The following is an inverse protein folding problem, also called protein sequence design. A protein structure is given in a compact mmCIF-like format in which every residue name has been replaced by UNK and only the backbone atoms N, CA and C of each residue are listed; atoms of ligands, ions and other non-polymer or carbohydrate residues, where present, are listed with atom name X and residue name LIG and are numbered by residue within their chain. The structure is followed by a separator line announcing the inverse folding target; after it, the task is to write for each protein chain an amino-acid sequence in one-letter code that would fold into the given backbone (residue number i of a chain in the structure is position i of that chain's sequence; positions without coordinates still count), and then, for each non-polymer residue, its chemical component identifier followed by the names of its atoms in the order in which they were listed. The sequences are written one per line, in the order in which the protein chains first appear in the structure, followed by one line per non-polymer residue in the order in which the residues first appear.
data_IF_390087955886
#
_entry.id   IF_390087955886
#
_cell.length_a   1.000
_cell.length_b   1.000
_cell.length_c   1.000
_cell.angle_alpha   90.00
_cell.angle_beta   90.00
_cell.angle_gamma   90.00
#
_symmetry.space_group_name_H-M   'P 1'
#
loop_
_entity.id
_entity.type
_entity.pdbx_description
1 polymer ?
#
# COMPACT_ATOMS: atom_id res chain seq x y z
N UNK A 1 -7.83 -46.76 5.69
CA UNK A 1 -7.33 -47.40 6.94
C UNK A 1 -6.92 -46.30 8.23
N UNK A 2 -7.49 -46.26 9.10
CA UNK A 2 -7.47 -45.55 10.51
C UNK A 2 -7.27 -44.10 10.69
N UNK A 3 -8.59 -43.73 10.26
CA UNK A 3 -8.43 -42.24 11.66
C UNK A 3 -7.93 -42.23 12.91
N UNK A 4 -6.89 -41.09 13.01
CA UNK A 4 -6.67 -40.97 14.70
C UNK A 4 -7.36 -40.11 15.62
N UNK A 5 -8.01 -40.21 16.34
CA UNK A 5 -8.95 -39.17 16.79
C UNK A 5 -7.81 -38.60 18.46
N UNK A 6 -7.83 -37.52 17.95
CA UNK A 6 -7.42 -36.98 19.50
C UNK A 6 -8.26 -36.03 20.45
N UNK A 7 -7.96 -36.59 21.86
CA UNK A 7 -9.21 -36.58 22.43
C UNK A 7 -7.45 -36.05 23.22
N UNK A 8 -8.30 -34.37 23.94
CA UNK A 8 -7.63 -33.58 25.01
C UNK A 8 -8.65 -33.19 25.98
N UNK A 9 -8.09 -33.43 27.11
CA UNK A 9 -9.23 -32.86 29.06
C UNK A 9 -8.36 -32.17 29.27
N UNK A 10 -9.18 -31.23 29.49
CA UNK A 10 -8.90 -30.04 30.29
C UNK A 10 -8.44 -30.06 31.26
N UNK A 11 -7.65 -29.63 32.38
CA UNK A 11 -7.65 -29.56 33.89
C UNK A 11 -7.00 -28.36 34.05
N UNK A 12 -7.82 -27.30 34.60
CA UNK A 12 -7.98 -26.02 34.71
C UNK A 12 -7.30 -26.26 36.50
N UNK A 13 -6.14 -25.40 37.01
CA UNK A 13 -6.35 -24.77 38.45
C UNK A 13 -5.39 -23.20 38.40
N UNK A 14 -6.13 -22.31 39.07
CA UNK A 14 -5.87 -21.06 39.21
C UNK A 14 -4.60 -21.05 40.19
N UNK A 15 -4.11 -20.10 40.32
CA UNK A 15 -3.13 -19.47 41.28
C UNK A 15 -2.98 -17.83 41.10
N UNK A 16 -3.95 -17.37 41.81
CA UNK A 16 -3.82 -15.68 41.92
C UNK A 16 -3.07 -15.27 42.90
N UNK A 17 -2.51 -13.86 43.09
CA UNK A 17 -2.12 -13.15 44.27
C UNK A 17 -0.74 -12.98 44.54
N UNK A 18 0.02 -11.87 44.16
CA UNK A 18 0.21 -10.96 45.56
C UNK A 18 1.04 -9.51 45.36
N UNK A 19 0.76 -8.42 45.13
CA UNK A 19 1.23 -7.20 45.78
C UNK A 19 2.27 -7.44 46.18
N UNK A 20 3.52 -6.47 46.25
CA UNK A 20 2.96 -5.06 46.08
C UNK A 20 4.04 -4.10 46.39
N UNK A 21 4.35 -2.91 45.89
CA UNK A 21 5.19 -1.53 45.65
C UNK A 21 6.80 -1.62 45.58
N UNK A 22 7.13 -0.08 45.20
CA UNK A 22 8.46 0.59 45.14
C UNK A 22 9.06 0.13 43.28
N UNK A 23 9.34 1.15 42.71
CA UNK A 23 10.00 2.34 43.31
C UNK A 23 10.57 3.28 41.55
N UNK A 24 10.18 4.72 41.68
CA UNK A 24 9.84 5.74 40.72
C UNK A 24 11.90 5.89 40.53
N UNK A 25 11.92 5.71 39.08
CA UNK A 25 14.30 6.28 38.58
C UNK A 25 13.19 6.86 36.99
N UNK A 26 13.60 8.01 36.89
CA UNK A 26 13.90 8.86 36.00
C UNK A 26 14.39 8.48 34.40
N UNK A 27 14.01 8.95 33.65
CA UNK A 27 14.46 9.07 31.99
C UNK A 27 16.20 10.13 32.42
N UNK A 28 17.23 9.50 31.58
CA UNK A 28 17.71 10.30 30.99
C UNK A 28 18.50 9.77 29.62
N UNK A 29 18.70 10.12 28.54
CA UNK A 29 19.02 9.39 27.65
C UNK A 29 20.67 9.28 27.40
N UNK A 30 21.21 8.30 26.73
CA UNK A 30 22.54 7.11 26.78
C UNK A 30 22.98 8.59 25.48
N UNK A 31 24.29 8.85 26.12
CA UNK A 31 24.83 9.50 24.27
C UNK A 31 26.44 8.47 23.86
N UNK A 32 25.54 7.96 22.29
CA UNK A 32 27.21 7.09 22.14
C UNK A 32 27.82 8.09 21.48
N UNK A 33 29.22 7.74 21.93
CA UNK A 33 30.38 8.73 21.53
C UNK A 33 30.87 7.56 20.83
N UNK A 34 31.06 7.96 19.41
CA UNK A 34 32.35 7.04 18.47
C UNK A 34 33.52 7.08 18.83
N UNK A 35 34.27 6.63 18.96
CA UNK A 35 35.99 6.49 19.20
C UNK A 35 36.35 5.29 18.06
N UNK A 36 36.79 6.25 17.15
CA UNK A 36 37.65 5.49 16.47
C UNK A 36 38.84 4.60 16.53
N UNK A 37 39.57 3.54 16.75
CA UNK A 37 40.37 2.78 17.01
C UNK A 37 40.90 2.36 15.57
N UNK A 38 42.32 3.13 15.61
CA UNK A 38 43.08 2.02 14.92
C UNK A 38 44.10 1.97 15.35
N UNK A 39 44.70 0.82 15.20
CA UNK A 39 46.27 0.49 15.80
C UNK A 39 46.54 -0.87 15.47
N UNK A 40 47.60 -1.09 14.40
CA UNK A 40 48.55 -2.17 14.73
C UNK A 40 50.19 -1.78 13.81
N UNK A 41 50.74 -1.24 14.21
CA UNK A 41 52.42 -1.59 14.15
C UNK A 41 52.86 -2.51 12.88
N UNK A 42 53.99 -1.99 11.94
CA UNK A 42 55.25 -2.73 12.46
C UNK A 42 56.54 -1.56 11.93
N UNK A 43 57.24 -1.66 12.73
CA UNK A 43 58.24 -0.35 12.73
C UNK A 43 59.60 -1.15 11.29
N UNK A 44 60.27 0.13 11.58
CA UNK A 44 61.71 -0.19 11.52
C UNK A 44 62.57 1.69 11.56
N UNK A 45 63.81 1.44 11.67
CA UNK A 45 64.50 2.57 12.72
C UNK A 45 65.56 3.27 11.85
N UNK A 46 66.06 4.33 12.16
CA UNK A 46 66.94 5.22 11.83
C UNK A 46 66.96 6.22 11.29
N UNK A 47 67.03 7.75 11.45
CA UNK A 47 68.23 8.43 11.57
C UNK A 47 68.06 9.48 12.16
N UNK A 48 68.87 10.25 13.37
CA UNK A 48 69.87 11.73 13.03
C UNK A 48 69.85 12.35 11.77
N UNK A 49 69.81 13.45 11.74
CA UNK A 49 69.96 14.95 12.90
C UNK A 49 70.18 15.99 12.13
N UNK A 50 70.74 17.22 12.63
CA UNK A 50 71.26 18.52 12.18
C UNK A 50 69.77 19.13 12.10
N UNK A 51 69.75 20.48 13.27
CA UNK A 51 70.69 21.57 13.17
C UNK A 51 70.15 22.55 12.22
N UNK A 52 69.78 24.07 12.52
CA UNK A 52 70.21 24.98 13.26
C UNK A 52 69.82 26.22 13.25
N UNK A 53 69.54 27.23 14.06
CA UNK A 53 69.42 28.74 13.77
C UNK A 53 68.33 29.31 13.26
N UNK A 54 67.70 29.81 14.18
CA UNK A 54 68.01 31.72 14.41
C UNK A 54 66.90 32.40 15.21
N UNK A 55 67.25 32.93 16.06
CA UNK A 55 66.74 34.29 16.82
C UNK A 55 65.64 34.72 16.24
N UNK A 56 64.73 35.16 17.48
CA UNK A 56 64.24 36.62 17.63
C UNK A 56 63.64 36.85 18.60
N UNK A 57 63.76 37.13 20.34
CA UNK A 57 62.66 37.39 21.01
C UNK A 57 61.84 38.69 20.86
N UNK A 58 60.69 38.10 21.37
CA UNK A 58 59.38 39.71 21.41
C UNK A 58 58.22 38.90 22.55
N UNK A 59 58.53 39.08 23.94
CA UNK A 59 57.76 39.55 24.95
C UNK A 59 56.38 39.43 24.47
N UNK A 60 56.31 38.58 25.95
CA UNK A 60 54.58 38.49 26.41
C UNK A 60 53.83 39.96 25.45
N UNK A 61 52.45 38.88 25.18
CA UNK A 61 50.88 39.99 25.04
C UNK A 61 49.92 39.10 25.34
N UNK A 62 49.52 38.40 26.32
CA UNK A 62 48.09 37.83 26.63
C UNK A 62 47.36 38.86 25.41
N UNK A 63 46.49 38.30 24.27
CA UNK A 63 45.22 38.01 23.64
C UNK A 63 44.66 36.60 24.11
N UNK A 64 44.02 36.34 25.11
CA UNK A 64 42.86 35.09 25.23
C UNK A 64 42.31 35.85 24.24
N UNK A 65 42.53 34.46 23.22
CA UNK A 65 41.03 34.73 21.93
C UNK A 65 40.08 33.83 22.91
N UNK A 66 39.22 34.71 22.75
CA UNK A 66 37.86 34.48 23.44
C UNK A 66 37.32 33.55 21.71
N UNK A 67 37.72 31.96 21.77
CA UNK A 67 37.34 31.16 21.23
C UNK A 67 35.76 31.42 21.32
N UNK A 68 34.73 32.22 20.59
CA UNK A 68 33.40 31.74 21.24
C UNK A 68 33.41 30.84 20.27
N UNK A 69 32.66 29.76 21.01
CA UNK A 69 32.11 28.13 19.87
C UNK A 69 31.56 28.37 18.70
N UNK A 70 31.76 28.44 17.95
CA UNK A 70 30.87 28.35 16.85
C UNK A 70 29.74 27.32 16.71
N UNK A 71 28.61 27.30 17.42
CA UNK A 71 27.76 26.46 17.95
C UNK A 71 26.88 26.55 16.68
N UNK A 72 27.35 25.47 15.72
CA UNK A 72 26.55 24.85 14.67
C UNK A 72 25.35 24.19 15.22
N UNK A 73 24.25 25.33 15.39
CA UNK A 73 22.99 24.54 15.23
C UNK A 73 23.08 23.31 14.51
N UNK A 74 23.52 22.45 14.42
CA UNK A 74 22.90 21.18 13.80
C UNK A 74 21.32 21.30 13.88
N UNK A 75 20.62 21.83 13.12
CA UNK A 75 19.28 21.48 12.96
C UNK A 75 18.83 20.46 12.72
N UNK A 76 18.73 19.42 13.88
CA UNK A 76 18.13 18.23 13.88
C UNK A 76 17.15 17.70 12.32
N UNK A 77 17.31 17.08 11.30
CA UNK A 77 16.19 17.29 10.70
C UNK A 77 14.86 16.84 11.37
N UNK A 78 14.17 17.57 11.03
CA UNK A 78 12.53 17.36 11.80
C UNK A 78 12.22 16.26 10.89
N UNK A 79 11.82 15.34 11.90
CA UNK A 79 11.75 13.87 11.67
C UNK A 79 10.13 14.02 10.66
N UNK A 80 9.97 14.14 9.88
CA UNK A 80 8.96 13.88 8.94
C UNK A 80 8.04 12.70 9.07
N UNK A 81 7.05 12.61 10.05
CA UNK A 81 5.95 11.13 10.30
C UNK A 81 5.40 11.03 8.80
N UNK A 82 4.81 12.11 8.30
CA UNK A 82 3.95 11.68 7.38
C UNK A 82 4.21 12.40 5.92
N UNK A 83 4.22 11.85 4.86
CA UNK A 83 4.47 12.54 4.00
C UNK A 83 3.04 12.89 3.06
N UNK A 84 3.25 14.24 2.51
CA UNK A 84 1.91 14.94 2.17
C UNK A 84 1.63 13.79 1.09
N UNK A 85 0.14 13.88 0.56
CA UNK A 85 -0.53 13.15 -0.71
C UNK A 85 0.80 13.32 -2.45
N UNK A 86 1.14 14.60 -2.53
CA UNK A 86 1.50 15.53 -3.50
C UNK A 86 2.93 13.98 -3.41
N UNK A 87 4.01 14.49 -2.28
CA UNK A 87 4.89 13.79 -2.28
C UNK A 87 4.71 11.92 -2.35
N UNK A 88 3.49 11.65 -2.15
CA UNK A 88 3.41 10.51 -1.68
C UNK A 88 3.38 10.13 -3.94
N UNK A 89 2.57 10.96 -3.97
CA UNK A 89 1.83 10.30 -5.46
C UNK A 89 3.17 10.72 -6.57
N UNK A 90 4.67 11.41 -6.16
CA UNK A 90 5.92 11.30 -7.13
C UNK A 90 6.41 10.47 -6.68
N UNK A 91 6.91 9.95 -5.40
CA UNK A 91 7.09 8.64 -5.10
C UNK A 91 6.66 7.33 -6.01
N UNK A 92 5.42 7.94 -5.86
CA UNK A 92 4.74 5.82 -6.47
C UNK A 92 4.96 6.47 -8.06
N UNK A 93 5.22 7.60 -9.00
CA UNK A 93 5.67 7.61 -10.01
C UNK A 93 6.82 7.34 -10.48
N UNK A 94 7.70 7.57 -9.25
CA UNK A 94 9.51 6.84 -9.82
C UNK A 94 9.33 5.48 -9.37
N UNK A 95 8.66 4.97 -8.30
CA UNK A 95 8.36 3.25 -8.27
C UNK A 95 7.53 2.44 -9.21
N UNK A 96 6.57 3.36 -10.05
CA UNK A 96 5.91 2.62 -11.51
C UNK A 96 6.85 2.46 -12.22
N UNK A 97 7.29 3.67 -12.68
CA UNK A 97 8.58 3.29 -13.38
C UNK A 97 10.21 1.94 -13.44
N UNK A 98 10.44 2.33 -12.59
CA UNK A 98 11.43 1.65 -11.59
C UNK A 98 10.61 -0.36 -11.61
N UNK A 99 9.52 -0.36 -11.16
CA UNK A 99 8.98 -1.61 -11.42
C UNK A 99 8.43 -2.09 -13.10
N UNK A 100 7.92 -1.47 -13.74
CA UNK A 100 7.65 -1.62 -15.11
C UNK A 100 9.52 -2.22 -16.27
N UNK A 101 10.60 -1.95 -15.22
CA UNK A 101 11.77 -2.01 -15.73
C UNK A 101 12.12 -3.39 -15.06
N UNK A 102 11.39 -3.92 -14.31
CA UNK A 102 11.82 -5.43 -14.05
C UNK A 102 12.31 -6.17 -15.15
N UNK A 103 13.26 -7.27 -14.89
CA UNK A 103 13.23 -8.45 -15.70
C UNK A 103 12.14 -9.21 -15.92
N UNK A 104 12.16 -10.18 -16.45
CA UNK A 104 11.10 -10.85 -16.47
C UNK A 104 10.93 -11.86 -14.70
N UNK A 105 12.17 -12.44 -14.99
CA UNK A 105 13.07 -13.29 -13.97
C UNK A 105 12.21 -12.70 -12.61
N UNK A 106 12.80 -11.46 -12.19
CA UNK A 106 12.93 -10.62 -11.37
C UNK A 106 11.24 -10.55 -10.86
N UNK A 107 10.24 -10.03 -12.10
CA UNK A 107 8.82 -9.85 -11.59
C UNK A 107 8.01 -11.82 -11.36
N UNK A 108 8.71 -12.38 -11.60
CA UNK A 108 8.52 -14.28 -11.43
C UNK A 108 8.85 -14.10 -9.85
N UNK A 109 10.07 -14.10 -9.73
CA UNK A 109 10.34 -14.17 -8.42
C UNK A 109 9.33 -13.11 -7.34
N UNK A 110 9.55 -12.04 -7.39
CA UNK A 110 8.73 -11.10 -6.76
C UNK A 110 7.42 -11.61 -6.34
N UNK A 111 6.92 -11.78 -7.44
CA UNK A 111 5.65 -12.15 -7.91
C UNK A 111 5.05 -13.73 -6.96
N UNK A 112 5.83 -14.57 -7.14
CA UNK A 112 5.76 -16.00 -6.50
C UNK A 112 5.61 -15.57 -4.98
N UNK A 113 6.52 -15.12 -4.51
CA UNK A 113 6.41 -14.57 -3.47
C UNK A 113 5.49 -13.32 -2.60
N UNK A 114 5.00 -12.79 -3.48
CA UNK A 114 3.80 -12.10 -2.84
C UNK A 114 2.86 -13.01 -2.82
N UNK A 115 2.14 -14.10 -3.87
CA UNK A 115 0.87 -15.18 -4.06
C UNK A 115 1.72 -15.65 -2.68
N UNK A 116 2.71 -16.16 -2.29
CA UNK A 116 2.85 -17.07 -0.90
C UNK A 116 2.36 -16.49 0.13
N UNK A 117 3.00 -14.88 0.39
CA UNK A 117 2.29 -14.33 1.61
C UNK A 117 0.70 -13.84 1.84
N UNK A 118 0.52 -13.73 0.34
CA UNK A 118 -0.99 -13.83 0.70
C UNK A 118 -1.83 -15.06 1.24
N UNK A 119 -0.97 -16.53 0.93
CA UNK A 119 -1.55 -17.61 0.83
C UNK A 119 -1.35 -17.51 1.98
N UNK A 120 -0.41 -17.19 2.91
CA UNK A 120 -0.36 -17.29 4.43
C UNK A 120 -1.17 -16.30 5.31
N UNK A 121 -1.10 -15.17 4.86
CA UNK A 121 -2.93 -14.57 4.96
C UNK A 121 -3.92 -15.41 5.29
N UNK A 122 -4.26 -15.73 4.37
CA UNK A 122 -5.49 -16.33 3.85
C UNK A 122 -5.66 -17.52 5.00
N UNK A 123 -4.62 -18.50 4.70
CA UNK A 123 -4.35 -19.94 5.87
C UNK A 123 -4.28 -18.96 7.70
N UNK A 124 -4.19 -18.27 7.96
CA UNK A 124 -4.29 -17.55 9.05
C UNK A 124 -5.53 -17.20 9.33
N UNK A 125 -6.39 -16.30 8.21
CA UNK A 125 -7.45 -15.64 8.41
C UNK A 125 -8.61 -17.30 8.56
N UNK A 126 -8.31 -18.50 7.80
CA UNK A 126 -9.09 -19.69 8.01
C UNK A 126 -8.88 -20.96 9.04
N UNK A 127 -7.62 -20.36 9.35
CA UNK A 127 -7.54 -21.65 10.73
C UNK A 127 -7.86 -20.56 12.24
N UNK A 128 -8.03 -19.20 12.27
CA UNK A 128 -8.89 -18.72 13.25
C UNK A 128 -10.31 -18.28 13.18
N UNK A 129 -10.80 -18.31 12.18
CA UNK A 129 -11.73 -17.86 11.07
C UNK A 129 -12.79 -19.46 11.62
N UNK A 130 -12.20 -20.36 11.17
CA UNK A 130 -12.98 -21.68 10.84
C UNK A 130 -12.72 -22.78 11.83
N UNK A 131 -11.83 -22.06 12.79
CA UNK A 131 -12.03 -22.80 14.67
C UNK A 131 -12.87 -22.80 15.33
N UNK A 132 -13.57 -21.71 15.51
CA UNK A 132 -14.95 -21.32 16.31
C UNK A 132 -16.12 -21.01 16.23
N UNK A 133 -16.08 -22.10 15.93
CA UNK A 133 -17.88 -22.24 15.13
C UNK A 133 -18.79 -22.05 16.35
N UNK A 134 -18.98 -22.22 17.63
CA UNK A 134 -19.51 -20.98 18.10
C UNK A 134 -19.59 -19.71 18.13
N UNK A 135 -18.88 -18.90 17.90
CA UNK A 135 -18.36 -17.88 17.72
C UNK A 135 -19.34 -17.49 16.31
N UNK A 136 -18.91 -18.48 14.78
CA UNK A 136 -19.61 -18.20 13.83
C UNK A 136 -21.39 -18.06 13.89
N UNK A 137 -21.72 -19.13 14.96
CA UNK A 137 -23.07 -19.55 15.39
C UNK A 137 -23.71 -18.10 15.99
N UNK A 138 -23.00 -17.87 16.98
CA UNK A 138 -23.68 -16.75 18.20
C UNK A 138 -23.57 -15.35 17.57
N UNK A 139 -22.06 -15.03 17.51
CA UNK A 139 -21.46 -13.47 17.02
C UNK A 139 -20.76 -13.76 16.08
N UNK A 140 -21.27 -13.60 14.50
CA UNK A 140 -20.70 -13.68 13.27
C UNK A 140 -19.96 -12.67 13.25
N UNK A 141 -19.96 -11.51 13.39
CA UNK A 141 -19.42 -9.97 13.54
C UNK A 141 -17.91 -10.30 14.26
N UNK A 142 -17.95 -10.97 15.40
CA UNK A 142 -16.63 -11.04 16.06
C UNK A 142 -16.00 -12.20 15.62
N UNK A 143 -16.44 -13.45 14.90
CA UNK A 143 -15.70 -14.08 14.18
C UNK A 143 -14.83 -13.81 12.97
N UNK A 144 -15.93 -12.69 12.18
CA UNK A 144 -15.18 -12.13 10.84
C UNK A 144 -14.21 -11.12 11.10
N UNK A 145 -14.41 -10.50 12.30
CA UNK A 145 -13.25 -9.69 13.04
C UNK A 145 -11.87 -10.11 13.02
N UNK A 146 -12.33 -11.34 14.14
CA UNK A 146 -10.30 -11.93 14.26
C UNK A 146 -9.81 -12.57 13.04
N UNK A 147 -10.72 -13.42 12.29
CA UNK A 147 -10.48 -13.50 10.71
C UNK A 147 -10.04 -12.61 10.25
N UNK A 148 -10.68 -11.13 9.99
CA UNK A 148 -9.94 -10.20 8.98
C UNK A 148 -8.59 -9.05 10.37
N UNK A 149 -8.80 -9.62 11.18
CA UNK A 149 -8.01 -8.93 12.13
C UNK A 149 -6.06 -9.09 11.66
N UNK A 150 -6.27 -11.20 11.24
CA UNK A 150 -4.90 -11.51 11.09
C UNK A 150 -4.56 -11.18 9.64
N UNK A 151 -5.51 -11.24 9.00
CA UNK A 151 -5.55 -11.30 7.32
C UNK A 151 -4.23 -9.90 6.95
N UNK A 152 -4.23 -8.69 7.39
CA UNK A 152 -3.12 -7.97 6.87
C UNK A 152 -1.73 -8.40 6.60
N UNK A 153 -1.21 -8.79 7.40
CA UNK A 153 -0.01 -10.01 7.66
C UNK A 153 0.77 -9.91 5.87
N UNK A 154 -0.38 -10.45 5.21
CA UNK A 154 0.62 -10.84 3.61
C UNK A 154 0.79 -9.46 3.14
N UNK A 155 0.12 -8.59 3.16
CA UNK A 155 0.02 -7.31 2.40
C UNK A 155 1.73 -6.60 3.29
N UNK A 156 1.94 -6.59 4.41
CA UNK A 156 2.85 -6.13 5.20
C UNK A 156 3.90 -7.25 5.19
N UNK A 157 3.90 -8.02 4.82
CA UNK A 157 4.94 -8.43 4.21
C UNK A 157 5.37 -8.33 2.71
N UNK A 158 4.15 -8.24 2.16
CA UNK A 158 5.00 -7.78 0.54
C UNK A 158 5.52 -6.84 0.40
N UNK A 159 4.79 -5.35 1.53
CA UNK A 159 5.11 -3.91 1.71
C UNK A 159 6.75 -4.03 2.07
N UNK A 160 7.28 -4.51 2.90
CA UNK A 160 8.45 -4.46 3.58
C UNK A 160 9.51 -5.27 2.66
N UNK A 161 9.01 -6.50 2.06
CA UNK A 161 9.96 -7.31 1.28
C UNK A 161 10.01 -6.27 -0.50
N UNK A 162 9.10 -5.78 -0.59
CA UNK A 162 9.23 -5.31 -1.74
C UNK A 162 8.80 -6.03 -2.62
N UNK A 163 7.88 -7.10 -2.86
CA UNK A 163 7.39 -8.09 -3.23
C UNK A 163 6.51 -7.26 -4.32
N UNK A 164 6.42 -8.42 -5.75
CA UNK A 164 5.36 -7.99 -6.64
C UNK A 164 3.71 -8.12 -6.47
N UNK A 165 2.85 -7.17 -5.84
CA UNK A 165 1.50 -7.64 -5.80
C UNK A 165 0.91 -6.94 -6.93
N UNK A 166 0.16 -8.06 -7.99
CA UNK A 166 -1.06 -7.51 -8.77
C UNK A 166 -1.64 -6.01 -8.78
N UNK A 167 -2.39 -6.64 -8.02
CA UNK A 167 -3.87 -5.74 -7.32
C UNK A 167 -3.00 -4.46 -6.48
N UNK A 168 -1.85 -3.72 -6.08
CA UNK A 168 -1.08 -3.24 -6.11
C UNK A 168 -0.21 -2.34 -6.83
N UNK A 169 0.33 -3.36 -7.95
CA UNK A 169 0.70 -2.77 -9.32
C UNK A 169 -0.87 -2.13 -9.75
N UNK A 170 -1.78 -2.62 -9.95
CA UNK A 170 -2.67 -1.53 -10.43
C UNK A 170 -2.72 -0.17 -10.57
N UNK A 171 -2.55 0.29 -9.22
CA UNK A 171 -2.35 1.76 -8.76
C UNK A 171 -0.98 2.41 -9.26
N UNK A 172 -0.03 1.74 -8.80
CA UNK A 172 1.38 2.31 -9.07
C UNK A 172 1.71 2.63 -10.47
N UNK A 173 1.42 1.26 -11.31
CA UNK A 173 1.32 1.35 -13.14
C UNK A 173 1.04 2.64 -13.27
N UNK A 174 -0.31 2.99 -13.29
CA UNK A 174 -1.57 3.25 -13.77
C UNK A 174 -1.36 5.03 -13.73
N UNK A 175 -0.95 5.73 -12.04
CA UNK A 175 -0.38 6.71 -11.86
C UNK A 175 1.38 6.86 -12.59
N UNK A 176 1.82 5.87 -12.80
CA UNK A 176 3.30 6.54 -13.62
C UNK A 176 3.05 6.63 -15.27
N UNK A 177 1.97 5.82 -15.89
CA UNK A 177 1.59 5.58 -17.19
C UNK A 177 0.91 7.44 -17.32
N UNK A 178 0.19 7.81 -16.66
CA UNK A 178 -0.59 9.27 -17.12
C UNK A 178 0.25 10.27 -16.49
N UNK A 179 0.97 10.07 -15.53
CA UNK A 179 2.01 11.47 -14.50
C UNK A 179 3.29 12.06 -16.18
N UNK A 180 3.22 11.51 -16.97
CA UNK A 180 4.29 11.74 -18.04
C UNK A 180 3.69 11.95 -19.31
N UNK A 181 4.08 13.22 -19.96
CA UNK A 181 3.78 13.44 -21.47
C UNK A 181 4.83 12.46 -22.02
N UNK A 182 4.10 11.14 -22.97
CA UNK A 182 4.51 10.43 -23.78
C UNK A 182 4.74 10.29 -25.30
N UNK A 183 6.10 10.45 -25.99
CA UNK A 183 6.04 10.91 -27.18
C UNK A 183 5.37 8.73 -27.86
N UNK A 184 4.78 8.88 -28.59
CA UNK A 184 3.78 8.01 -29.01
C UNK A 184 4.68 6.53 -29.19
N UNK A 185 5.64 6.73 -29.59
CA UNK A 185 6.96 5.19 -29.40
C UNK A 185 7.01 4.88 -28.00
N UNK A 186 7.44 6.22 -27.23
CA UNK A 186 7.83 5.77 -25.59
C UNK A 186 6.61 5.47 -25.05
N UNK A 187 5.90 6.14 -24.83
CA UNK A 187 4.32 5.29 -24.82
C UNK A 187 3.59 3.76 -25.13
N UNK A 188 3.91 3.60 -26.23
CA UNK A 188 3.39 1.86 -26.79
C UNK A 188 4.74 1.15 -25.98
N UNK A 189 6.08 1.34 -25.76
CA UNK A 189 7.31 0.79 -24.96
C UNK A 189 6.52 0.75 -23.44
N UNK A 190 6.46 1.46 -23.02
CA UNK A 190 6.27 1.59 -21.69
C UNK A 190 4.55 0.78 -21.33
N UNK A 191 3.70 1.21 -21.95
CA UNK A 191 2.53 0.16 -22.10
C UNK A 191 2.37 -1.15 -22.29
N UNK A 192 3.42 -1.59 -23.15
CA UNK A 192 3.97 -2.74 -22.85
C UNK A 192 4.59 -3.42 -21.80
N UNK A 193 5.52 -2.45 -21.27
CA UNK A 193 6.03 -2.83 -20.13
C UNK A 193 5.05 -2.97 -19.14
N UNK A 194 4.34 -2.21 -18.70
CA UNK A 194 3.57 -1.83 -17.73
C UNK A 194 2.07 -3.73 -18.04
N UNK A 195 1.90 -3.82 -18.91
CA UNK A 195 0.86 -4.85 -18.94
C UNK A 195 1.77 -6.30 -19.13
N UNK A 196 3.20 -6.21 -19.41
CA UNK A 196 3.86 -7.47 -19.31
C UNK A 196 3.97 -7.74 -17.61
N UNK A 197 4.23 -6.47 -16.77
CA UNK A 197 4.48 -6.67 -15.14
C UNK A 197 3.16 -7.23 -15.00
N UNK A 198 1.96 -6.48 -15.16
CA UNK A 198 0.33 -6.68 -14.69
C UNK A 198 0.14 -8.00 -14.75
N UNK A 199 0.45 -8.67 -16.00
CA UNK A 199 0.15 -10.05 -16.85
C UNK A 199 0.84 -11.16 -15.77
N UNK A 200 1.81 -10.81 -16.11
CA UNK A 200 3.54 -12.31 -15.08
C UNK A 200 2.93 -11.56 -13.30
N UNK A 201 2.88 -11.15 -12.81
CA UNK A 201 2.72 -10.52 -11.96
C UNK A 201 1.48 -11.20 -11.66
N UNK A 202 0.25 -11.18 -12.31
CA UNK A 202 -1.04 -11.37 -12.07
C UNK A 202 -1.23 -13.34 -11.57
N UNK A 203 -0.23 -13.64 -12.76
CA UNK A 203 -0.04 -15.13 -12.67
C UNK A 203 0.67 -15.79 -12.01
N UNK A 204 1.92 -15.06 -11.30
CA UNK A 204 2.89 -16.02 -10.64
C UNK A 204 1.91 -15.30 -9.08
N UNK A 205 1.34 -14.33 -8.82
CA UNK A 205 0.87 -14.46 -7.36
C UNK A 205 -0.55 -15.60 -7.20
N UNK A 206 -1.48 -15.52 -8.13
CA UNK A 206 -2.25 -16.64 -8.27
C UNK A 206 -1.53 -18.24 -7.95
N UNK A 207 -0.71 -18.50 -8.45
CA UNK A 207 0.47 -19.36 -8.71
C UNK A 207 1.02 -19.64 -7.05
N UNK A 208 1.68 -18.91 -6.66
CA UNK A 208 2.48 -18.54 -5.60
C UNK A 208 1.27 -19.15 -4.33
N UNK A 209 0.36 -18.29 -4.26
CA UNK A 209 -1.27 -18.55 -3.20
C UNK A 209 -1.39 -19.99 -3.52
N UNK A 210 -1.89 -20.54 -4.89
CA UNK A 210 -2.15 -22.46 -5.50
C UNK A 210 -1.22 -22.75 -4.26
N UNK A 211 0.35 -22.97 -4.83
CA UNK A 211 1.40 -23.36 -4.07
C UNK A 211 1.31 -23.42 -2.32
N UNK A 212 0.98 -22.06 -1.73
CA UNK A 212 0.91 -22.10 -0.10
C UNK A 212 -0.06 -22.94 0.07
N UNK A 213 -1.43 -22.61 -1.06
CA UNK A 213 -2.55 -23.80 -0.51
C UNK A 213 -2.16 -24.91 0.07
N UNK A 214 -1.69 -25.82 -1.85
CA UNK A 214 -0.87 -27.09 -1.23
C UNK A 214 -0.27 -27.33 -0.73
N UNK A 215 0.96 -27.02 -0.86
CA UNK A 215 1.89 -27.46 -0.16
C UNK A 215 2.20 -27.21 1.32
N UNK A 216 1.28 -26.17 2.14
CA UNK A 216 1.61 -25.55 3.33
C UNK A 216 0.43 -25.68 3.91
N UNK A 217 -0.47 -25.68 3.40
CA UNK A 217 -1.82 -26.49 3.94
C UNK A 217 -2.58 -27.48 3.38
N UNK A 218 -2.76 -28.30 2.18
CA UNK A 218 -3.34 -28.90 1.63
C UNK A 218 -2.95 -30.28 2.30
N UNK A 219 -1.11 -30.30 2.13
CA UNK A 219 -0.38 -31.75 1.70
C UNK A 219 -0.15 -32.10 3.48
N UNK A 220 0.53 -30.14 4.54
CA UNK A 220 0.85 -31.34 5.88
C UNK A 220 -0.39 -30.94 6.59
N UNK A 221 -1.62 -30.31 6.23
CA UNK A 221 -3.10 -30.51 7.09
C UNK A 221 -2.42 -30.02 8.55
N UNK A 222 -1.65 -28.65 8.81
CA UNK A 222 -1.36 -28.17 9.76
C UNK A 222 -2.87 -27.34 10.53
N UNK A 223 -3.20 -28.10 12.07
CA UNK A 223 -4.44 -27.33 12.83
C UNK A 223 -5.13 -28.30 11.89
N UNK A 224 -5.78 -29.25 11.73
CA UNK A 224 -6.73 -29.77 10.93
C UNK A 224 -7.99 -30.51 12.02
N UNK A 225 -9.03 -29.71 11.65
CA UNK A 225 -10.14 -29.90 12.55
C UNK A 225 -11.27 -29.93 11.62
N UNK A 226 -12.78 -30.57 11.52
CA UNK A 226 -13.68 -30.78 10.77
C UNK A 226 -14.69 -30.23 10.72
N UNK A 227 -14.23 -28.43 11.26
CA UNK A 227 -14.58 -27.40 11.67
C UNK A 227 -13.88 -25.97 10.45
N UNK A 228 -12.72 -26.06 10.15
CA UNK A 228 -12.16 -25.43 9.36
C UNK A 228 -12.03 -26.53 7.71
N UNK A 229 -12.19 -27.37 8.09
CA UNK A 229 -12.94 -27.93 7.00
C UNK A 229 -13.55 -27.65 5.93
N UNK A 230 -15.07 -28.03 6.54
CA UNK A 230 -16.38 -27.32 6.55
C UNK A 230 -16.38 -25.85 5.78
N UNK A 231 -15.74 -25.11 6.91
CA UNK A 231 -15.72 -23.64 6.50
C UNK A 231 -15.09 -23.25 5.32
N UNK A 232 -14.00 -23.72 5.17
CA UNK A 232 -13.05 -23.58 3.51
C UNK A 232 -14.04 -24.04 2.31
N UNK A 233 -14.61 -25.47 2.57
CA UNK A 233 -15.43 -26.15 1.47
C UNK A 233 -16.78 -24.99 0.94
N UNK A 234 -17.41 -24.33 2.84
CA UNK A 234 -18.65 -23.71 2.14
C UNK A 234 -18.21 -21.77 1.75
N UNK A 235 -17.02 -21.27 2.28
CA UNK A 235 -16.50 -20.43 1.62
C UNK A 235 -16.07 -20.43 -0.35
N UNK A 236 -15.93 -21.39 -0.34
CA UNK A 236 -15.38 -21.65 -2.13
C UNK A 236 -16.68 -21.67 -2.46
N UNK A 237 -17.76 -22.50 -2.15
CA UNK A 237 -18.89 -22.71 -2.81
C UNK A 237 -19.93 -21.23 -2.33
N UNK A 238 -19.41 -20.45 -1.61
CA UNK A 238 -20.02 -19.29 -1.63
C UNK A 238 -19.50 -18.13 -2.24
N UNK A 239 -18.36 -17.90 -2.75
CA UNK A 239 -17.40 -17.35 -3.98
C UNK A 239 -17.93 -17.60 -5.31
N UNK A 240 -18.09 -19.14 -5.99
CA UNK A 240 -18.89 -19.17 -6.66
C UNK A 240 -20.15 -19.21 -7.41
N UNK A 241 -20.84 -19.01 -6.30
CA UNK A 241 -22.63 -18.80 -6.40
C UNK A 241 -23.05 -17.57 -6.77
N UNK A 242 -22.40 -16.16 -6.35
CA UNK A 242 -22.36 -15.16 -6.74
C UNK A 242 -22.61 -14.71 -8.49
N UNK A 243 -23.51 -13.60 -8.69
CA UNK A 243 -23.66 -13.41 -9.85
C UNK A 243 -22.17 -12.69 -10.43
N UNK A 244 -21.95 -12.51 -11.64
CA UNK A 244 -20.57 -11.70 -12.04
C UNK A 244 -21.29 -10.16 -11.46
N UNK A 245 -22.04 -9.78 -11.74
CA UNK A 245 -21.59 -7.84 -11.73
C UNK A 245 -21.93 -8.22 -10.05
N UNK A 246 -22.31 -8.87 -9.34
CA UNK A 246 -22.04 -8.79 -8.14
C UNK A 246 -20.66 -8.90 -7.65
N UNK A 247 -20.10 -9.83 -7.94
CA UNK A 247 -18.76 -10.10 -8.09
C UNK A 247 -17.73 -8.94 -8.21
N UNK A 248 -18.07 -8.17 -9.84
CA UNK A 248 -17.27 -7.07 -9.87
C UNK A 248 -17.39 -5.83 -8.53
N UNK A 249 -18.87 -5.69 -8.42
CA UNK A 249 -19.13 -4.65 -7.53
C UNK A 249 -17.92 -4.75 -5.88
N UNK A 250 -18.02 -6.01 -5.23
CA UNK A 250 -17.61 -6.17 -4.03
C UNK A 250 -15.93 -6.40 -4.25
N UNK A 251 -15.71 -6.69 -5.85
CA UNK A 251 -13.81 -6.67 -6.26
C UNK A 251 -13.39 -5.20 -6.46
N UNK A 252 -14.35 -4.06 -6.91
CA UNK A 252 -14.31 -2.72 -6.99
C UNK A 252 -13.75 -2.31 -5.53
N UNK A 253 -14.49 -2.09 -4.79
CA UNK A 253 -14.40 -1.83 -3.31
C UNK A 253 -13.23 -2.31 -2.96
N UNK A 254 -13.20 -3.98 -2.68
CA UNK A 254 -12.15 -4.50 -2.31
C UNK A 254 -10.68 -4.03 -2.70
N UNK A 255 -10.29 -3.79 -3.92
CA UNK A 255 -8.99 -2.93 -4.55
C UNK A 255 -8.90 -1.59 -4.47
N UNK A 256 -10.02 -0.96 -3.99
CA UNK A 256 -9.85 0.12 -3.48
C UNK A 256 -9.61 0.23 -2.08
N UNK A 257 -9.79 -0.36 -1.18
CA UNK A 257 -9.00 -0.72 0.22
C UNK A 257 -7.50 -0.74 0.00
N UNK A 258 -7.35 -1.89 -0.72
CA UNK A 258 -5.78 -2.29 -1.17
C UNK A 258 -4.69 -1.18 -1.81
N UNK A 259 -5.62 -0.38 -2.45
CA UNK A 259 -4.57 0.71 -3.25
C UNK A 259 -4.47 1.85 -2.42
N UNK A 260 -5.67 2.05 -1.24
CA UNK A 260 -5.53 3.10 0.12
C UNK A 260 -4.30 2.45 0.99
N UNK A 261 -4.42 1.34 1.51
CA UNK A 261 -3.43 0.58 1.81
C UNK A 261 -2.15 1.06 1.67
N UNK A 262 -1.84 0.53 0.52
CA UNK A 262 -0.16 0.79 -0.21
C UNK A 262 -0.19 2.40 -0.62
N UNK A 263 -1.09 3.04 -0.54
CA UNK A 263 -0.91 4.94 -0.56
C UNK A 263 -0.77 5.21 0.85
N UNK A 264 -1.36 4.85 1.89
CA UNK A 264 -0.88 5.15 3.90
C UNK A 264 0.09 4.42 4.11
N UNK A 265 0.99 3.42 3.13
CA UNK A 265 1.96 2.89 3.19
C UNK A 265 3.23 4.04 3.32
N UNK A 266 2.74 4.15 2.03
CA UNK A 266 3.94 5.19 1.47
C UNK A 266 3.65 5.99 1.75
N UNK A 267 2.90 7.10 2.27
CA UNK A 267 2.95 8.25 3.44
C UNK A 267 3.20 7.84 4.71
N UNK A 268 3.50 7.42 5.36
CA UNK A 268 4.44 7.00 6.51
C UNK A 268 5.72 6.88 6.65
N UNK A 269 6.55 7.52 6.91
CA UNK A 269 7.62 7.07 7.13
C UNK A 269 8.76 6.06 8.80
N UNK A 270 7.48 5.80 9.17
CA UNK A 270 8.68 4.80 10.70
C UNK A 270 7.62 3.24 10.20
N UNK A 271 7.93 2.36 10.67
CA UNK A 271 7.37 1.03 10.27
C UNK A 271 6.17 1.10 11.09
N UNK A 272 6.41 1.32 12.09
CA UNK A 272 4.56 1.29 12.53
C UNK A 272 3.45 2.12 12.05
N UNK A 273 3.55 3.22 11.69
CA UNK A 273 2.35 3.43 10.60
C UNK A 273 2.93 3.27 9.36
N UNK A 274 3.81 2.13 8.31
CA UNK A 274 3.58 1.08 7.47
C UNK A 274 2.33 0.44 7.91
N UNK A 275 2.53 -0.22 9.05
CA UNK A 275 2.02 -0.96 10.14
C UNK A 275 0.44 -1.13 10.00
N UNK A 276 -0.02 0.60 10.32
CA UNK A 276 -0.88 0.52 10.81
C UNK A 276 -2.21 1.04 9.47
N UNK A 277 -1.10 1.53 8.75
CA UNK A 277 -1.51 2.19 7.09
C UNK A 277 -2.25 0.86 6.30
N UNK A 278 -1.56 0.06 6.71
CA UNK A 278 -2.19 -1.53 5.86
C UNK A 278 -3.14 -2.09 6.63
N UNK A 279 -3.44 -2.70 8.07
CA UNK A 279 -3.84 -3.04 8.48
C UNK A 279 -5.38 -2.82 8.75
N UNK A 280 -5.66 -1.61 8.68
CA UNK A 280 -7.28 -1.58 9.06
C UNK A 280 -8.02 -1.64 7.47
N UNK A 281 -7.32 -0.58 6.52
CA UNK A 281 -7.90 -1.59 5.40
C UNK A 281 -7.85 -2.37 4.74
N UNK A 282 -7.47 -3.00 5.09
CA UNK A 282 -7.44 -4.96 4.88
C UNK A 282 -7.90 -5.40 5.75
N UNK A 283 -8.37 -5.26 6.79
CA UNK A 283 -9.01 -6.03 8.02
C UNK A 283 -10.16 -5.43 7.19
N UNK A 284 -10.51 -4.08 7.11
CA UNK A 284 -12.21 -3.75 6.32
C UNK A 284 -12.70 -4.33 5.53
N UNK A 285 -11.71 -4.60 4.64
CA UNK A 285 -12.47 -5.48 3.17
C UNK A 285 -12.46 -7.07 3.90
N UNK A 286 -11.49 -7.50 4.37
CA UNK A 286 -12.04 -9.26 5.27
C UNK A 286 -13.12 -8.98 6.01
N UNK A 287 -13.19 -8.16 6.73
CA UNK A 287 -14.66 -8.35 7.86
C UNK A 287 -16.04 -8.07 7.07
N UNK A 288 -16.17 -7.05 5.63
CA UNK A 288 -16.91 -6.63 4.64
C UNK A 288 -17.04 -7.95 4.30
N UNK A 289 -16.30 -9.20 3.48
CA UNK A 289 -16.53 -10.26 2.40
C UNK A 289 -16.13 -9.47 1.19
N UNK A 290 -15.85 -8.50 0.81
CA UNK A 290 -15.19 -8.00 -0.23
C UNK A 290 -14.29 -8.72 -0.61
N UNK A 291 -14.13 -9.03 -2.46
CA UNK A 291 -13.65 -10.26 -3.45
C UNK A 291 -12.35 -9.73 -3.76
N UNK A 292 -11.09 -10.40 -3.23
CA UNK A 292 -9.86 -10.23 -3.79
C UNK A 292 -9.31 -11.41 -4.39
N UNK A 293 -9.14 -11.30 -6.16
CA UNK A 293 -8.46 -12.34 -7.07
C UNK A 293 -7.22 -13.16 -6.68
N UNK A 294 -6.18 -12.34 -5.98
CA UNK A 294 -5.06 -13.11 -5.39
C UNK A 294 -5.84 -14.23 -4.40
N UNK A 295 -6.56 -13.84 -3.61
CA UNK A 295 -6.72 -14.31 -1.93
C UNK A 295 -7.76 -15.45 -2.94
N UNK A 296 -8.64 -15.28 -3.52
CA UNK A 296 -9.67 -16.44 -4.22
C UNK A 296 -8.66 -17.52 -4.92
N UNK A 297 -7.99 -16.79 -5.33
CA UNK A 297 -6.58 -18.12 -6.04
C UNK A 297 -6.26 -19.22 -5.05
N UNK A 298 -6.16 -18.53 -3.76
CA UNK A 298 -5.84 -20.04 -2.38
C UNK A 298 -6.81 -20.48 -1.99
N UNK A 299 -8.26 -19.29 -1.76
CA UNK A 299 -9.34 -20.08 -1.14
C UNK A 299 -10.58 -21.92 -2.04
N UNK A 300 -10.42 -21.03 -3.18
CA UNK A 300 -11.55 -21.89 -3.99
C UNK A 300 -10.61 -22.98 -4.43
N UNK A 301 -9.51 -23.06 -4.52
CA UNK A 301 -8.70 -24.17 -5.21
C UNK A 301 -8.12 -24.96 -3.86
N UNK A 302 -8.29 -24.54 -2.38
CA UNK A 302 -7.77 -25.07 -1.82
C UNK A 302 -9.41 -26.03 -0.92
N UNK A 303 -10.89 -25.39 -1.02
CA UNK A 303 -11.89 -26.16 -0.86
C UNK A 303 -12.25 -26.82 -1.85
N UNK A 304 -11.79 -26.90 -3.13
CA UNK A 304 -12.23 -27.91 -4.16
C UNK A 304 -11.22 -28.93 -3.76
N UNK A 305 -9.73 -29.29 -3.37
CA UNK A 305 -9.13 -29.83 -2.72
C UNK A 305 -9.72 -31.12 -1.54
N UNK A 306 -10.45 -29.79 -0.35
CA UNK A 306 -10.80 -30.48 0.23
C UNK A 306 -12.24 -31.01 -0.18
N UNK A 307 -12.67 -30.99 -0.91
CA UNK A 307 -13.98 -31.46 -1.75
C UNK A 307 -15.19 -30.82 -1.50
N UNK A 308 -14.87 -29.38 -1.91
CA UNK A 308 -16.46 -28.44 -2.49
C UNK A 308 -16.47 -28.76 -3.52
N UNK A 309 -18.23 -28.60 -3.48
CA UNK A 309 -18.98 -28.50 -4.86
C UNK A 309 -18.63 -27.20 -5.78
N UNK A 310 -17.54 -27.40 -6.41
CA UNK A 310 -17.20 -26.06 -6.95
C UNK A 310 -16.46 -26.61 -8.11
N UNK A 311 -17.00 -26.35 -9.67
CA UNK A 311 -16.04 -27.04 -11.12
C UNK A 311 -14.91 -25.97 -11.23
N UNK A 312 -14.15 -25.87 -12.48
CA UNK A 312 -13.29 -25.42 -12.69
C UNK A 312 -13.55 -23.94 -13.26
N UNK A 313 -14.43 -24.44 -14.20
CA UNK A 313 -15.29 -23.42 -14.50
C UNK A 313 -15.98 -22.53 -13.75
N UNK A 314 -16.73 -22.19 -12.17
CA UNK A 314 -17.49 -21.79 -11.48
C UNK A 314 -15.92 -21.15 -10.83
N UNK A 315 -15.03 -21.56 -10.74
CA UNK A 315 -13.84 -20.87 -10.23
C UNK A 315 -13.03 -20.11 -11.06
N UNK A 316 -12.43 -20.78 -12.54
CA UNK A 316 -11.86 -19.63 -13.17
C UNK A 316 -13.15 -18.07 -14.02
N UNK A 317 -14.32 -19.10 -14.44
CA UNK A 317 -14.83 -17.73 -15.34
C UNK A 317 -15.81 -17.25 -14.21
N UNK A 318 -16.60 -18.49 -13.28
CA UNK A 318 -17.52 -17.64 -12.58
C UNK A 318 -17.09 -16.61 -11.41
N UNK A 319 -15.58 -16.96 -11.02
CA UNK A 319 -15.30 -16.10 -9.76
C UNK A 319 -14.12 -15.27 -9.96
N UNK A 320 -13.10 -15.55 -10.41
CA UNK A 320 -11.56 -15.30 -10.98
C UNK A 320 -11.58 -14.09 -11.81
N UNK A 321 -12.38 -14.14 -12.79
CA UNK A 321 -12.56 -13.46 -13.97
C UNK A 321 -13.21 -11.81 -13.32
N UNK A 322 -14.59 -11.88 -13.13
CA UNK A 322 -15.07 -10.90 -12.88
C UNK A 322 -14.67 -9.97 -11.62
N UNK A 323 -13.77 -11.14 -10.56
CA UNK A 323 -13.15 -10.37 -9.51
C UNK A 323 -12.05 -9.66 -9.82
N UNK A 324 -11.48 -10.50 -10.86
CA UNK A 324 -10.04 -9.33 -11.22
C UNK A 324 -10.34 -8.31 -12.26
N UNK A 325 -11.37 -8.29 -13.05
CA UNK A 325 -11.94 -7.07 -13.95
C UNK A 325 -12.80 -6.43 -12.69
N UNK A 326 -12.96 -6.47 -11.54
CA UNK A 326 -13.09 -5.72 -10.27
C UNK A 326 -12.20 -4.75 -9.52
N UNK A 327 -11.01 -5.69 -9.46
CA UNK A 327 -9.71 -5.31 -8.90
C UNK A 327 -9.35 -4.08 -9.85
N UNK A 328 -9.25 -4.78 -10.84
CA UNK A 328 -8.63 -3.62 -12.38
C UNK A 328 -9.16 -2.66 -12.09
N UNK A 329 -10.61 -2.31 -12.44
CA UNK A 329 -11.55 -1.38 -12.03
C UNK A 329 -10.99 -0.37 -10.91
N UNK A 330 -10.84 -0.70 -9.74
CA UNK A 330 -11.09 -0.15 -8.37
C UNK A 330 -9.86 0.51 -7.97
N UNK A 331 -8.77 -0.43 -8.61
CA UNK A 331 -7.12 0.11 -8.50
C UNK A 331 -6.91 1.46 -9.30
N UNK A 332 -7.53 1.40 -10.83
CA UNK A 332 -7.17 2.25 -11.84
C UNK A 332 -8.31 3.32 -11.82
N UNK A 333 -9.59 3.32 -11.43
CA UNK A 333 -10.59 4.18 -11.79
C UNK A 333 -10.78 5.11 -10.80
N UNK A 334 -10.98 4.63 -9.61
CA UNK A 334 -10.89 5.41 -9.00
C UNK A 334 -10.18 6.06 -7.72
N UNK A 335 -8.88 4.86 -7.23
CA UNK A 335 -7.39 5.60 -7.03
C UNK A 335 -6.71 6.10 -7.78
N UNK A 336 -6.08 5.35 -8.47
CA UNK A 336 -5.23 5.78 -9.31
C UNK A 336 -6.07 7.04 -10.47
N UNK A 337 -6.89 7.26 -10.93
CA UNK A 337 -7.56 8.28 -11.51
C UNK A 337 -7.67 9.95 -10.58
N UNK A 338 -8.51 9.49 -9.77
CA UNK A 338 -8.86 10.55 -8.45
C UNK A 338 -7.35 10.94 -7.82
N UNK A 339 -6.69 10.46 -6.94
CA UNK A 339 -5.63 10.61 -6.89
C UNK A 339 -4.50 11.48 -7.87
N UNK A 340 -4.35 10.94 -9.00
CA UNK A 340 -3.52 11.59 -9.89
C UNK A 340 -4.81 13.21 -10.48
N UNK A 341 -5.68 13.07 -10.74
CA UNK A 341 -6.02 14.50 -10.96
C UNK A 341 -6.29 15.20 -10.18
N UNK A 342 -6.61 15.18 -8.66
CA UNK A 342 -6.59 16.11 -7.55
C UNK A 342 -5.39 16.73 -7.50
N UNK A 343 -4.50 15.53 -7.36
CA UNK A 343 -3.05 16.09 -6.62
C UNK A 343 -2.36 16.24 -7.86
N UNK A 344 -2.04 16.27 -8.71
CA UNK A 344 -0.90 16.36 -9.78
C UNK A 344 -1.50 17.02 -11.57
N UNK A 345 -3.02 16.48 -11.55
CA UNK A 345 -3.34 17.10 -13.20
C UNK A 345 -4.10 18.33 -12.85
N UNK A 346 -4.92 18.31 -11.85
CA UNK A 346 -5.12 19.74 -11.74
C UNK A 346 -4.38 20.74 -11.14
N UNK A 347 -3.25 20.16 -10.32
CA UNK A 347 -2.10 21.38 -9.96
C UNK A 347 -1.43 22.44 -11.18
N UNK A 348 -0.95 21.15 -12.15
CA UNK A 348 -0.35 21.42 -13.54
C UNK A 348 -1.18 22.42 -14.11
N UNK A 349 -2.31 21.88 -14.26
CA UNK A 349 -3.08 22.91 -15.31
C UNK A 349 -4.05 23.69 -14.79
N UNK A 350 -3.60 24.06 -13.60
CA UNK A 350 -4.25 25.23 -12.50
C UNK A 350 -4.53 26.54 -13.15
N UNK A 351 -3.58 27.24 -14.11
CA UNK A 351 -3.65 28.17 -14.88
C UNK A 351 -4.83 28.16 -16.22
N UNK A 352 -4.38 26.89 -16.84
CA UNK A 352 -5.09 26.31 -18.41
C UNK A 352 -6.57 26.74 -18.25
N UNK A 353 -6.86 26.04 -16.69
CA UNK A 353 -8.66 25.76 -15.99
C UNK A 353 -9.22 27.06 -16.01
N UNK A 354 -8.40 27.73 -14.87
CA UNK A 354 -8.62 28.95 -14.87
C UNK A 354 -8.78 30.33 -15.97
N UNK A 355 -7.79 30.12 -16.72
CA UNK A 355 -7.77 31.07 -17.91
C UNK A 355 -8.91 30.45 -19.19
N UNK A 356 -9.40 29.32 -18.89
CA UNK A 356 -10.88 28.90 -19.67
C UNK A 356 -11.67 29.08 -18.95
N UNK A 357 -11.98 29.16 -17.83
CA UNK A 357 -13.12 29.30 -16.81
C UNK A 357 -13.74 30.89 -17.09
N UNK A 358 -12.46 31.40 -16.86
CA UNK A 358 -12.67 33.00 -16.96
C UNK A 358 -12.95 33.28 -18.70
N UNK A 359 -12.68 33.00 -19.65
CA UNK A 359 -12.85 33.08 -21.06
C UNK A 359 -14.34 32.77 -21.07
N UNK A 360 -14.90 31.57 -20.90
CA UNK A 360 -16.26 31.51 -20.78
C UNK A 360 -16.96 32.28 -19.80
N UNK A 361 -16.39 33.26 -18.48
CA UNK A 361 -16.74 33.63 -18.05
C UNK A 361 -17.18 35.38 -18.49
N UNK A 362 -16.14 35.89 -18.86
CA UNK A 362 -16.06 36.93 -20.06
C UNK A 362 -17.13 36.89 -21.51
N UNK A 363 -16.95 35.49 -21.88
CA UNK A 363 -17.88 35.27 -22.86
C UNK A 363 -19.54 35.79 -23.00
N UNK A 364 -19.73 34.89 -21.45
CA UNK A 364 -20.60 35.24 -20.94
C UNK A 364 -21.42 36.80 -20.37
N UNK A 365 -20.17 37.17 -19.94
CA UNK A 365 -20.29 38.57 -19.78
C UNK A 365 -20.46 39.45 -20.75
N UNK A 366 -20.12 39.46 -21.71
CA UNK A 366 -20.16 40.36 -22.89
C UNK A 366 -21.49 39.85 -23.98
N UNK A 367 -21.76 38.74 -23.55
CA UNK A 367 -23.67 38.44 -24.18
C UNK A 367 -24.59 38.99 -23.60
N UNK A 368 -24.75 38.96 -21.78
CA UNK A 368 -25.40 40.10 -21.53
C UNK A 368 -25.42 41.74 -21.66
N UNK A 369 -24.28 41.96 -21.23
CA UNK A 369 -23.96 43.32 -22.26
C UNK A 369 -24.28 43.83 -22.98
N UNK A 370 -24.17 42.70 -24.21
CA UNK A 370 -24.63 43.26 -25.56
C UNK A 370 -26.68 42.71 -25.58
N UNK A 371 -26.99 41.67 -24.65
CA UNK A 371 -28.11 41.87 -24.48
C UNK A 371 -28.79 43.16 -23.87
N UNK A 372 -28.68 43.76 -23.00
CA UNK A 372 -28.76 44.97 -22.38
C UNK A 372 -28.50 46.48 -23.04
N UNK A 373 -27.46 46.30 -24.03
CA UNK A 373 -27.13 47.31 -24.46
C UNK A 373 -28.30 47.34 -26.03
N UNK A 374 -29.17 46.10 -26.76
CA UNK A 374 -29.71 45.72 -28.08
C UNK A 374 -31.46 46.03 -27.38
N UNK A 375 -31.07 45.68 -25.76
CA UNK A 375 -32.70 45.99 -25.04
C UNK A 375 -33.04 47.89 -24.78
N UNK A 376 -31.83 48.69 -24.34
CA UNK A 376 -31.96 50.33 -24.19
C UNK A 376 -32.21 50.70 -25.58
N UNK A 377 -31.31 50.26 -26.67
CA UNK A 377 -31.39 50.81 -27.54
C UNK A 377 -33.02 50.62 -28.28
N UNK A 378 -33.17 49.33 -28.23
CA UNK A 378 -35.06 48.90 -28.90
C UNK A 378 -36.06 50.01 -27.73
N UNK A 379 -35.60 50.37 -26.74
CA UNK A 379 -36.35 50.75 -25.67
C UNK A 379 -36.54 52.39 -26.43
N UNK A 380 -34.95 52.95 -26.33
CA UNK A 380 -35.12 54.84 -26.99
C UNK A 380 -35.35 54.47 -28.34
N UNK A 381 -35.79 53.72 -29.00
CA UNK A 381 -36.12 53.61 -30.86
C UNK A 381 -37.50 53.30 -30.46
N UNK A 382 -38.30 52.61 -29.50
CA UNK A 382 -39.69 52.88 -29.38
C UNK A 382 -40.07 54.40 -28.59
N UNK A 383 -39.82 54.96 -27.55
CA UNK A 383 -39.79 56.52 -27.38
C UNK A 383 -39.62 57.31 -28.33
N UNK A 384 -38.68 57.43 -28.73
CA UNK A 384 -38.37 58.13 -29.84
C UNK A 384 -39.56 58.30 -31.17
N UNK A 385 -40.19 56.74 -31.49
CA UNK A 385 -41.06 56.87 -32.44
C UNK A 385 -42.30 57.37 -31.41
N UNK A 386 -42.82 57.18 -29.91
CA UNK A 386 -43.84 57.54 -29.93
C UNK A 386 -44.14 59.09 -29.68
N UNK A 387 -42.62 59.61 -29.07
CA UNK A 387 -42.84 61.27 -29.20
C UNK A 387 -42.51 61.97 -30.65
N UNK A 388 -43.15 61.15 -31.92
CA UNK A 388 -42.83 61.62 -33.39
C UNK A 388 -44.74 61.82 -33.63
N UNK A 389 -45.65 60.92 -33.06
CA UNK A 389 -46.65 60.81 -33.33
C UNK A 389 -47.63 61.85 -32.27
#
# INVERSE_FOLDING_TARGET
MTSTICEEETNQTNVEQQLSTSSSINNTPLSDTVETNQGANIGETKKMGETNHANKRKSQNQHKREETPIIYKVKTPEIILFNSPKMVLERMKVDGIRKSKLTVDQIIILSLFAGLFIGLACAMAILIGGNVPDLEEKNPGLQKLLSGAVFPIGLILIAMTGSELFTGNVLVLLVALFSRKWRAKKFLLQYTQFSKNLFVSYLFNCLGAFLFAYFFVYLPQPCCSAYWIKYIQNMSVAKTTKTFGNLVLLAIICNMLVTVSVFCCNAATTLGGKFLGIWFPLMTFVCLGFEHSIANAFYIPLGMLYGANVTGYDFLIGNLLPVTIGNIIGGAIINGCLLYYVHDFRVRHHRAIFNFAEKIWEKIKKRKENTESNTSSSIELSESKENMV
#
